data_IF_044320018061
#
_entry.id   IF_044320018061
#
_cell.length_a   1.000
_cell.length_b   1.000
_cell.length_c   1.000
_cell.angle_alpha   90.00
_cell.angle_beta   90.00
_cell.angle_gamma   90.00
#
_symmetry.space_group_name_H-M   'P 1'
#
loop_
_entity.id
_entity.type
_entity.pdbx_description
1 polymer ?
#
# COMPACT_ATOMS: atom_id res chain seq x y z
N UNK A 1 -32.60 60.48 12.54
CA UNK A 1 -33.52 59.75 11.68
C UNK A 1 -33.03 58.82 10.97
N UNK A 2 -32.64 57.89 11.08
CA UNK A 2 -32.71 56.52 11.32
C UNK A 2 -32.64 55.40 9.77
N UNK A 3 -31.74 54.95 9.33
CA UNK A 3 -31.41 53.37 9.94
C UNK A 3 -31.94 52.20 9.09
N UNK A 4 -31.35 51.53 9.15
CA UNK A 4 -31.86 49.88 8.21
C UNK A 4 -31.68 49.65 7.02
N UNK A 5 -30.79 48.68 6.61
CA UNK A 5 -30.11 47.32 6.45
C UNK A 5 -30.51 46.51 5.77
N UNK A 6 -30.18 46.20 4.61
CA UNK A 6 -30.38 44.65 4.59
C UNK A 6 -29.89 44.09 3.37
N UNK A 7 -29.18 42.69 3.69
CA UNK A 7 -28.17 41.93 2.86
C UNK A 7 -29.05 40.65 1.95
N UNK A 8 -28.79 40.71 1.05
CA UNK A 8 -28.89 39.32 0.26
C UNK A 8 -27.67 39.03 -0.92
N UNK A 9 -26.90 38.25 -0.39
CA UNK A 9 -25.57 37.01 -1.64
C UNK A 9 -26.81 36.42 -2.43
N UNK A 10 -25.73 36.30 -3.34
CA UNK A 10 -26.76 35.33 -4.88
C UNK A 10 -25.63 34.48 -5.47
N UNK A 11 -25.24 33.40 -5.19
CA UNK A 11 -24.89 32.34 -5.22
C UNK A 11 -23.74 32.24 -6.59
N UNK A 12 -22.32 31.77 -5.66
CA UNK A 12 -21.59 31.39 -6.81
C UNK A 12 -21.59 29.88 -6.47
N UNK A 13 -22.44 29.23 -7.17
CA UNK A 13 -22.60 27.48 -7.44
C UNK A 13 -21.01 26.66 -7.47
N UNK A 14 -20.54 26.36 -6.57
CA UNK A 14 -20.01 25.29 -6.46
C UNK A 14 -19.18 24.31 -7.52
N UNK A 15 -17.97 24.59 -8.46
CA UNK A 15 -17.12 24.07 -9.27
C UNK A 15 -15.99 22.91 -8.50
N UNK A 16 -16.30 22.81 -7.09
CA UNK A 16 -15.18 22.55 -6.27
C UNK A 16 -15.42 20.26 -6.63
N UNK A 17 -16.23 20.05 -6.90
CA UNK A 17 -16.66 18.72 -7.22
C UNK A 17 -15.79 17.80 -8.02
N UNK A 18 -15.65 18.40 -9.09
CA UNK A 18 -15.39 17.33 -10.47
C UNK A 18 -13.96 16.81 -10.29
N UNK A 19 -13.17 17.92 -9.74
CA UNK A 19 -11.53 17.57 -9.86
C UNK A 19 -11.41 16.28 -9.11
N UNK A 20 -11.95 15.93 -7.30
CA UNK A 20 -12.01 14.97 -6.74
C UNK A 20 -12.08 13.26 -7.67
N UNK A 21 -12.79 13.60 -8.22
CA UNK A 21 -13.69 11.92 -9.17
C UNK A 21 -12.46 11.65 -10.29
N UNK A 22 -11.91 12.44 -11.23
CA UNK A 22 -11.07 12.19 -12.01
C UNK A 22 -9.50 11.62 -11.21
N UNK A 23 -9.37 11.76 -10.09
CA UNK A 23 -8.07 11.65 -9.03
C UNK A 23 -8.31 10.34 -8.52
N UNK A 24 -9.31 9.84 -8.05
CA UNK A 24 -9.69 8.43 -7.87
C UNK A 24 -10.16 7.38 -9.52
N UNK A 25 -10.91 7.91 -10.12
CA UNK A 25 -10.57 7.06 -11.40
C UNK A 25 -9.29 6.89 -12.23
N UNK A 26 -8.19 8.10 -12.43
CA UNK A 26 -7.04 7.81 -12.77
C UNK A 26 -5.80 7.10 -12.09
N UNK A 27 -6.45 7.03 -10.68
CA UNK A 27 -5.54 6.19 -9.53
C UNK A 27 -5.98 4.68 -9.59
N UNK A 28 -7.38 4.36 -9.84
CA UNK A 28 -8.56 2.80 -9.89
C UNK A 28 -7.53 2.59 -11.62
N UNK A 29 -7.30 3.48 -12.62
CA UNK A 29 -6.78 2.59 -13.56
C UNK A 29 -5.26 2.40 -13.68
N UNK A 30 -4.45 3.09 -12.86
CA UNK A 30 -2.59 2.81 -12.38
C UNK A 30 -2.74 1.51 -11.83
N UNK A 31 -3.92 1.24 -10.84
CA UNK A 31 -3.91 -0.37 -9.90
C UNK A 31 -3.73 -1.14 -10.81
N UNK A 32 -4.86 -1.05 -11.47
CA UNK A 32 -5.76 -2.21 -12.20
C UNK A 32 -4.41 -2.75 -13.33
N UNK A 33 -4.05 -1.84 -13.75
CA UNK A 33 -2.77 -1.98 -14.61
C UNK A 33 -1.04 -2.70 -13.87
N UNK A 34 -1.07 -2.30 -12.31
CA UNK A 34 -0.31 -2.75 -11.53
C UNK A 34 -0.94 -4.43 -10.96
N UNK A 35 -2.19 -4.36 -10.87
CA UNK A 35 -2.37 -5.23 -10.30
C UNK A 35 -2.47 -6.85 -11.33
N UNK A 36 -2.60 -6.35 -12.73
CA UNK A 36 -2.27 -7.62 -13.80
C UNK A 36 -1.18 -7.73 -14.15
N UNK A 37 -0.20 -7.25 -13.49
CA UNK A 37 1.22 -7.32 -13.39
C UNK A 37 1.90 -8.68 -12.74
N UNK A 38 0.79 -8.21 -11.37
CA UNK A 38 1.36 -9.45 -10.40
C UNK A 38 0.51 -10.74 -9.83
N UNK A 39 -0.33 -11.05 -10.49
CA UNK A 39 -1.38 -11.86 -10.28
C UNK A 39 -0.67 -13.17 -10.78
N UNK A 40 -0.41 -14.01 -9.49
CA UNK A 40 -0.14 -15.52 -9.03
C UNK A 40 -0.05 -15.76 -7.93
N UNK A 41 -1.00 -16.26 -7.02
CA UNK A 41 -1.51 -16.65 -5.58
C UNK A 41 -2.28 -17.53 -5.80
N UNK A 42 -1.52 -19.25 -5.00
CA UNK A 42 -2.35 -20.26 -4.37
C UNK A 42 -2.07 -20.09 -3.27
N UNK A 43 -3.06 -20.42 -2.12
CA UNK A 43 -3.10 -19.95 -0.30
C UNK A 43 -2.40 -20.85 0.13
N UNK A 44 -1.83 -21.19 1.47
CA UNK A 44 -2.16 -22.03 2.08
C UNK A 44 -2.16 -20.93 3.66
N UNK A 45 -2.40 -21.41 4.62
CA UNK A 45 -2.42 -20.59 5.96
C UNK A 45 -1.44 -20.26 6.31
N UNK A 46 -0.56 -19.27 6.75
CA UNK A 46 1.00 -19.44 7.49
C UNK A 46 1.04 -18.32 8.62
N UNK A 47 1.75 -18.38 9.69
CA UNK A 47 2.24 -17.74 10.39
C UNK A 47 2.39 -15.76 9.89
N UNK A 48 2.42 -15.30 10.84
CA UNK A 48 2.70 -13.61 10.40
C UNK A 48 3.68 -13.16 10.26
N UNK A 49 3.94 -13.90 8.67
CA UNK A 49 5.33 -13.58 7.44
C UNK A 49 4.76 -11.83 7.48
N UNK A 50 5.81 -11.05 6.81
CA UNK A 50 5.65 -9.71 7.06
C UNK A 50 5.06 -10.00 5.35
N UNK A 51 3.96 -9.73 5.15
CA UNK A 51 3.28 -9.53 3.92
C UNK A 51 3.59 -8.77 2.92
N UNK A 52 4.42 -9.10 1.68
CA UNK A 52 5.26 -7.78 1.47
C UNK A 52 4.17 -7.58 0.61
N UNK A 53 3.18 -7.39 0.84
CA UNK A 53 1.62 -6.85 0.41
C UNK A 53 1.18 -5.04 0.49
N UNK A 54 1.44 -4.35 -0.39
CA UNK A 54 0.78 -3.00 -0.09
C UNK A 54 -0.59 -2.57 0.57
N UNK A 55 -0.99 -2.28 1.92
CA UNK A 55 -2.24 -2.03 2.24
C UNK A 55 -2.68 -0.63 1.81
N UNK A 56 -3.78 -0.94 1.13
CA UNK A 56 -4.57 0.45 0.28
C UNK A 56 -5.68 0.52 1.53
N UNK A 57 -6.36 -0.21 2.48
CA UNK A 57 -7.83 -0.27 3.02
C UNK A 57 -6.96 0.51 4.78
N UNK A 58 -5.96 -0.15 4.85
CA UNK A 58 -5.86 0.04 6.48
C UNK A 58 -4.27 1.05 6.32
N UNK A 59 -3.76 1.62 6.89
CA UNK A 59 -2.71 2.38 7.51
C UNK A 59 -2.40 2.12 9.31
N UNK A 60 -1.93 0.82 9.70
CA UNK A 60 -1.32 0.56 10.55
C UNK A 60 0.19 0.57 10.87
N UNK A 61 0.72 0.95 12.20
CA UNK A 61 2.15 0.68 12.06
C UNK A 61 2.58 -0.90 12.10
N UNK A 62 3.73 -0.76 11.50
CA UNK A 62 4.32 -1.92 10.53
C UNK A 62 3.46 -2.33 8.67
N UNK A 63 2.83 -1.72 8.58
CA UNK A 63 1.80 -1.85 7.03
C UNK A 63 2.82 -1.11 6.05
N UNK A 64 2.96 -1.88 4.98
CA UNK A 64 3.59 -1.75 3.45
C UNK A 64 2.38 -0.90 3.12
N UNK A 65 3.19 -0.27 2.46
CA UNK A 65 2.46 1.45 2.12
C UNK A 65 2.73 2.19 0.54
N UNK A 66 2.15 2.43 -0.04
CA UNK A 66 2.72 3.61 -1.09
C UNK A 66 2.18 5.19 -1.38
N UNK A 67 2.98 5.53 -0.94
CA UNK A 67 3.10 6.95 -1.03
C UNK A 67 3.54 7.58 -2.54
N UNK A 68 2.34 8.87 -2.68
CA UNK A 68 2.79 9.02 -4.18
C UNK A 68 2.77 10.44 -3.76
N UNK A 69 3.62 11.16 -4.56
CA UNK A 69 3.56 12.86 -5.19
C UNK A 69 2.42 13.45 -5.75
N UNK A 70 1.64 13.93 -4.68
CA UNK A 70 0.71 15.03 -5.30
C UNK A 70 0.90 16.37 -5.27
N UNK A 71 0.60 16.86 -6.32
CA UNK A 71 0.68 18.28 -7.04
C UNK A 71 -0.04 19.54 -6.50
N UNK A 72 -1.13 19.14 -6.49
CA UNK A 72 -1.91 19.96 -5.45
C UNK A 72 -1.69 20.37 -4.01
N UNK A 73 -1.24 19.37 -3.15
CA UNK A 73 -0.92 20.02 -2.28
C UNK A 73 0.89 19.76 -1.70
N UNK A 74 1.25 19.36 -2.68
CA UNK A 74 2.70 19.74 -2.77
C UNK A 74 3.68 18.66 -2.27
N UNK A 75 2.84 17.54 -1.26
CA UNK A 75 3.30 16.61 -0.68
C UNK A 75 3.23 15.12 -1.07
N UNK A 76 3.71 14.41 -0.57
CA UNK A 76 3.61 12.77 -0.32
C UNK A 76 2.28 12.52 0.44
N UNK A 77 1.21 12.01 -0.01
CA UNK A 77 0.32 11.49 0.28
C UNK A 77 0.03 10.02 0.02
N UNK A 78 -0.49 9.31 1.08
CA UNK A 78 -0.41 7.79 1.20
C UNK A 78 -1.54 7.23 0.42
N UNK A 79 -1.16 6.16 -0.92
CA UNK A 79 -2.53 5.61 -1.54
C UNK A 79 -3.62 5.18 -0.40
N UNK A 80 -4.52 5.36 -0.27
CA UNK A 80 -5.56 4.52 0.69
C UNK A 80 -6.70 4.97 -0.01
N UNK A 81 -7.61 3.85 0.07
CA UNK A 81 -9.31 4.26 -0.31
C UNK A 81 -10.24 4.76 0.93
N UNK A 82 -9.71 5.33 1.76
CA UNK A 82 -10.09 6.05 2.93
C UNK A 82 -10.79 7.57 2.52
N UNK A 83 -11.62 7.80 3.17
CA UNK A 83 -11.97 9.15 2.90
C UNK A 83 -10.77 10.05 3.90
N UNK A 84 -9.81 9.75 4.41
CA UNK A 84 -9.17 10.56 5.16
C UNK A 84 -7.61 10.96 4.40
N UNK A 85 -7.50 11.82 4.28
CA UNK A 85 -6.24 12.12 4.28
C UNK A 85 -4.92 11.95 4.91
N UNK A 86 -3.89 10.97 4.55
CA UNK A 86 -2.49 10.73 5.01
C UNK A 86 -1.37 11.23 4.32
N UNK A 87 -0.40 12.72 5.09
CA UNK A 87 0.20 13.01 4.59
C UNK A 87 1.74 12.59 5.30
N UNK A 88 2.57 12.38 4.43
CA UNK A 88 4.26 11.96 4.79
C UNK A 88 4.80 13.34 5.73
N UNK A 89 5.29 13.20 6.85
CA UNK A 89 6.27 14.08 8.05
C UNK A 89 7.24 14.47 7.06
N UNK A 90 7.99 15.42 7.02
CA UNK A 90 9.03 16.06 6.20
C UNK A 90 10.36 15.46 6.27
N UNK A 91 10.70 15.25 8.03
CA UNK A 91 11.67 14.27 8.24
C UNK A 91 11.74 13.05 7.61
N UNK A 92 10.78 12.16 6.70
CA UNK A 92 11.07 11.02 6.38
C UNK A 92 11.54 11.29 4.73
N UNK A 93 11.13 12.55 4.64
CA UNK A 93 11.96 12.62 3.13
C UNK A 93 12.99 12.68 2.31
N UNK A 94 14.05 12.75 3.62
CA UNK A 94 15.32 12.93 3.22
C UNK A 94 16.03 11.18 3.47
N UNK A 95 15.33 10.52 4.42
CA UNK A 95 15.42 9.15 4.23
C UNK A 95 15.10 7.95 3.64
N UNK A 96 13.80 8.52 2.70
CA UNK A 96 13.31 7.63 1.51
C UNK A 96 13.32 8.10 -0.01
N UNK A 97 14.37 8.82 0.10
CA UNK A 97 15.22 9.30 -1.31
C UNK A 97 13.98 10.23 -1.97
N UNK A 98 13.06 11.02 -1.31
CA UNK A 98 12.32 11.63 -1.80
C UNK A 98 12.47 13.32 -2.06
N UNK A 99 13.66 13.62 -1.48
CA UNK A 99 14.12 15.05 -0.81
C UNK A 99 14.71 15.77 -3.18
N UNK A 100 14.11 16.67 -2.79
CA UNK A 100 13.83 17.49 -4.33
C UNK A 100 15.34 17.99 -4.56
N UNK A 101 16.95 17.56 -4.62
CA UNK A 101 17.73 18.53 -4.87
C UNK A 101 17.92 18.77 -6.72
N UNK A 102 17.85 20.30 -6.68
CA UNK A 102 18.11 20.71 -8.05
C UNK A 102 19.02 19.99 -9.28
N UNK A 103 18.21 19.34 -9.79
CA UNK A 103 18.66 18.39 -11.03
C UNK A 103 18.44 16.68 -11.20
N UNK A 104 17.63 16.46 -9.57
CA UNK A 104 16.99 15.50 -10.03
C UNK A 104 15.43 15.20 -10.25
N UNK A 105 14.87 14.19 -11.12
CA UNK A 105 14.01 14.20 -11.35
C UNK A 105 13.02 13.34 -10.08
N UNK A 106 11.73 14.49 -9.46
CA UNK A 106 11.35 13.76 -8.30
C UNK A 106 10.74 12.52 -8.72
N UNK A 107 10.70 11.85 -8.12
CA UNK A 107 10.18 10.68 -8.12
C UNK A 107 8.84 10.79 -7.73
N UNK A 108 7.68 9.87 -8.44
CA UNK A 108 6.22 10.23 -8.32
C UNK A 108 5.61 9.19 -7.11
N UNK A 109 6.37 8.48 -7.26
CA UNK A 109 5.86 7.37 -6.02
C UNK A 109 6.97 6.57 -5.08
N UNK A 110 6.97 5.93 -3.84
CA UNK A 110 7.82 5.29 -2.93
C UNK A 110 6.50 4.55 -2.18
N UNK A 111 7.68 3.16 -2.32
CA UNK A 111 7.03 1.82 -1.46
C UNK A 111 7.57 2.83 0.17
N UNK A 112 7.43 2.30 1.39
CA UNK A 112 7.21 2.54 2.51
C UNK A 112 6.70 1.67 3.90
N UNK A 113 7.11 1.41 4.87
CA UNK A 113 6.98 0.74 5.76
C UNK A 113 6.26 1.86 6.88
N UNK A 114 5.20 2.00 7.70
CA UNK A 114 4.82 2.84 7.99
C UNK A 114 5.36 2.92 9.79
N UNK A 115 6.11 3.98 10.13
CA UNK A 115 6.56 3.57 11.41
C UNK A 115 5.94 4.41 12.52
N UNK A 116 5.15 5.53 12.20
CA UNK A 116 4.19 6.05 13.02
C UNK A 116 3.16 6.97 12.61
N UNK A 117 2.16 7.19 12.96
CA UNK A 117 0.72 8.10 12.98
C UNK A 117 0.12 9.02 13.81
N UNK A 118 0.17 9.95 13.42
CA UNK A 118 -0.43 11.56 14.28
C UNK A 118 -1.65 11.60 13.77
N UNK A 119 -2.65 11.88 14.28
CA UNK A 119 -4.31 12.72 14.41
C UNK A 119 -3.95 14.06 13.92
N UNK A 120 -3.94 14.64 12.83
CA UNK A 120 -3.99 16.44 13.19
C UNK A 120 -5.16 16.67 12.74
N UNK A 121 -5.75 18.18 12.79
CA UNK A 121 -6.40 18.88 12.39
C UNK A 121 -5.66 20.13 11.61
N UNK A 122 -6.54 20.98 10.62
CA UNK A 122 -5.52 21.95 10.07
C UNK A 122 -6.41 23.02 10.63
N UNK A 123 -5.79 24.14 11.58
CA UNK A 123 -6.28 25.09 12.25
C UNK A 123 -6.12 26.42 11.33
N UNK A 124 -5.47 26.54 10.51
CA UNK A 124 -5.10 27.69 9.32
C UNK A 124 -5.75 27.40 8.30
N UNK A 125 -5.79 28.17 7.52
CA UNK A 125 -6.49 28.45 5.89
C UNK A 125 -5.34 28.40 5.31
N UNK A 126 -3.65 29.36 5.58
CA UNK A 126 -2.76 28.73 4.75
C UNK A 126 -1.59 27.78 5.65
N UNK A 127 -1.65 26.56 5.31
CA UNK A 127 -0.83 25.51 5.68
C UNK A 127 0.03 24.80 4.97
N UNK A 128 0.91 24.13 5.20
CA UNK A 128 1.57 23.13 4.47
C UNK A 128 1.48 22.63 3.64
N UNK A 129 0.15 22.13 4.17
CA UNK A 129 -0.58 20.89 3.48
C UNK A 129 -1.76 21.44 2.25
N UNK A 130 -1.65 23.09 2.23
CA UNK A 130 -2.91 22.65 1.27
C UNK A 130 -4.05 22.44 1.54
N UNK A 131 -4.21 22.06 2.79
CA UNK A 131 -5.89 21.89 2.86
C UNK A 131 -6.69 22.42 4.02
N UNK A 132 -8.27 22.69 3.41
CA UNK A 132 -9.10 23.78 4.11
C UNK A 132 -8.90 23.32 5.97
N UNK A 133 -9.42 24.32 6.44
CA UNK A 133 -9.43 24.78 7.61
C UNK A 133 -10.68 23.63 8.18
N UNK A 134 -10.02 23.08 9.39
CA UNK A 134 -11.29 22.20 10.01
C UNK A 134 -10.63 21.15 9.36
N UNK A 135 -9.89 20.54 8.37
CA UNK A 135 -9.96 19.46 7.59
C UNK A 135 -8.99 18.60 8.51
N UNK A 136 -9.52 17.77 8.75
CA UNK A 136 -8.75 16.31 10.01
C UNK A 136 -8.05 15.17 8.82
N UNK A 137 -6.58 15.07 9.15
CA UNK A 137 -5.91 14.08 8.35
C UNK A 137 -4.84 13.74 8.97
N UNK A 138 -4.09 12.65 8.95
CA UNK A 138 -3.06 11.93 9.27
C UNK A 138 -1.72 11.83 8.81
N UNK A 139 -0.80 12.20 9.82
CA UNK A 139 0.54 13.08 9.72
C UNK A 139 1.57 11.26 10.03
N UNK A 140 2.05 10.93 9.00
CA UNK A 140 2.71 9.46 8.86
C UNK A 140 4.59 9.87 9.02
N UNK A 141 4.69 8.87 9.68
CA UNK A 141 6.18 8.91 9.48
C UNK A 141 6.18 7.35 8.67
N UNK A 142 7.68 7.14 7.63
CA UNK A 142 7.69 5.63 7.17
C UNK A 142 9.10 5.92 7.15
N UNK A 143 9.88 4.95 6.91
CA UNK A 143 10.88 3.93 6.77
C UNK A 143 11.03 3.27 5.18
N UNK A 144 12.27 4.02 4.27
CA UNK A 144 12.66 2.78 3.13
C UNK A 144 11.68 1.62 3.45
N UNK A 145 11.05 0.74 2.51
CA UNK A 145 10.76 -0.63 2.16
C UNK A 145 11.88 -1.19 1.90
N UNK A 146 12.60 -2.61 2.68
CA UNK A 146 13.70 -3.41 2.19
C UNK A 146 13.13 -4.32 1.25
N UNK A 147 13.34 -4.13 -0.10
CA UNK A 147 13.18 -4.99 -1.38
C UNK A 147 14.27 -6.34 -1.26
N UNK A 148 15.60 -5.78 -0.84
CA UNK A 148 16.05 -7.12 -1.14
C UNK A 148 15.64 -8.21 0.24
N UNK A 149 15.29 -7.69 1.09
CA UNK A 149 14.86 -8.59 1.66
C UNK A 149 13.65 -9.32 1.65
N UNK A 150 12.82 -8.28 1.43
CA UNK A 150 11.81 -9.16 0.46
C UNK A 150 11.69 -10.00 -0.52
N UNK A 151 13.06 -9.94 -1.77
CA UNK A 151 13.37 -10.65 -2.32
C UNK A 151 13.78 -12.32 -1.94
N UNK A 152 14.70 -12.00 -1.17
CA UNK A 152 14.77 -13.29 -0.19
C UNK A 152 14.00 -13.92 0.66
N UNK A 153 12.94 -12.88 0.92
CA UNK A 153 12.09 -14.35 1.84
C UNK A 153 11.23 -14.99 0.99
N UNK A 154 11.28 -14.53 -0.45
CA UNK A 154 9.95 -14.82 -1.63
C UNK A 154 10.58 -16.36 -2.33
N UNK A 155 12.33 -16.07 -1.95
CA UNK A 155 12.91 -16.99 -2.62
C UNK A 155 13.19 -18.30 -2.00
N UNK A 156 13.20 -17.58 -0.37
CA UNK A 156 13.42 -18.99 0.47
C UNK A 156 11.80 -19.97 0.45
N UNK A 157 10.60 -18.80 1.05
CA UNK A 157 9.73 -19.39 0.24
C UNK A 157 9.00 -20.49 -0.71
N UNK A 158 9.67 -19.92 -1.74
CA UNK A 158 9.51 -21.03 -3.40
C UNK A 158 10.40 -22.06 -3.18
N UNK A 159 11.22 -21.53 -2.81
CA UNK A 159 12.00 -23.00 -1.90
C UNK A 159 11.79 -23.85 -1.50
N UNK A 160 10.91 -23.53 0.04
CA UNK A 160 10.04 -24.53 0.85
C UNK A 160 8.82 -25.15 0.03
N UNK A 161 8.18 -24.35 -0.34
CA UNK A 161 7.54 -25.08 -1.26
C UNK A 161 7.59 -26.23 -2.32
N UNK A 162 8.71 -26.03 -2.84
CA UNK A 162 9.16 -26.94 -4.20
C UNK A 162 10.15 -28.47 -3.58
N UNK A 163 10.72 -27.93 -2.16
CA UNK A 163 11.24 -29.28 -1.54
C UNK A 163 9.80 -29.90 -0.61
N UNK A 164 8.48 -29.00 -0.46
CA UNK A 164 7.32 -29.97 -0.17
C UNK A 164 6.76 -30.82 -1.35
N UNK A 165 6.91 -29.95 -2.38
CA UNK A 165 6.46 -30.43 -3.53
C UNK A 165 6.91 -32.08 -3.87
N UNK A 166 8.08 -32.15 -3.52
CA UNK A 166 9.47 -33.56 -3.98
C UNK A 166 9.42 -34.03 -2.77
N UNK A 167 8.87 -33.99 -1.42
CA UNK A 167 8.75 -35.07 -0.63
C UNK A 167 7.24 -35.66 -0.85
N UNK A 168 6.04 -34.91 -1.08
CA UNK A 168 5.23 -36.06 -1.77
C UNK A 168 5.73 -36.98 -3.22
N UNK A 169 5.74 -36.33 -4.14
CA UNK A 169 6.10 -36.84 -4.86
C UNK A 169 7.11 -38.54 -4.33
N UNK A 170 8.09 -38.28 -3.57
CA UNK A 170 8.75 -39.95 -3.42
C UNK A 170 8.05 -40.77 -2.20
N UNK A 171 6.76 -39.53 -1.36
CA UNK A 171 5.82 -41.05 -0.93
C UNK A 171 4.70 -41.57 -1.15
N UNK A 172 4.42 -40.95 -2.47
CA UNK A 172 3.43 -41.10 -3.70
C UNK A 172 4.44 -42.79 -3.98
N UNK A 173 5.53 -42.47 -4.51
CA UNK A 173 6.05 -43.72 -5.12
C UNK A 173 6.62 -44.76 -4.12
N UNK A 174 6.95 -45.04 -2.82
CA UNK A 174 7.17 -45.80 -1.74
C UNK A 174 5.66 -46.25 -1.23
N UNK A 175 4.51 -45.93 -1.24
CA UNK A 175 3.50 -46.42 -1.03
C UNK A 175 2.71 -47.21 -2.33
N UNK A 176 3.32 -47.53 -3.52
CA UNK A 176 2.84 -47.88 -4.52
C UNK A 176 4.03 -49.15 -4.55
N UNK A 177 4.98 -49.52 -3.74
CA UNK A 177 5.77 -50.80 -3.56
C UNK A 177 5.53 -52.10 -2.55
N UNK A 178 4.32 -51.64 -1.97
CA UNK A 178 4.36 -52.34 -0.63
C UNK A 178 3.42 -53.24 -0.94
N UNK A 179 2.45 -53.18 -2.51
CA UNK A 179 1.22 -54.08 -2.69
C UNK A 179 1.90 -55.21 -3.79
N UNK A 180 3.19 -55.30 -3.82
CA UNK A 180 3.67 -56.13 -4.90
C UNK A 180 4.34 -57.29 -3.91
N UNK A 181 4.54 -56.96 -2.77
CA UNK A 181 5.10 -58.25 -2.38
C UNK A 181 4.61 -59.69 -1.97
N UNK A 182 3.13 -59.38 -1.75
CA UNK A 182 2.40 -60.67 -1.38
C UNK A 182 1.74 -61.89 -2.20
N UNK A 183 2.43 -62.43 -3.22
CA UNK A 183 2.06 -63.54 -3.83
C UNK A 183 3.27 -64.61 -4.08
N UNK A 184 3.95 -65.30 -3.83
CA UNK A 184 4.43 -66.45 -4.00
C UNK A 184 4.98 -67.69 -3.00
N UNK A 185 3.68 -68.55 -2.36
CA UNK A 185 4.27 -69.35 -1.06
C UNK A 185 3.51 -70.40 -1.74
N UNK A 186 3.32 -71.75 -2.62
CA UNK A 186 3.13 -72.67 -2.21
C UNK A 186 2.89 -74.01 -3.77
N UNK A 187 3.99 -74.46 -3.84
CA UNK A 187 3.80 -75.26 -4.81
C UNK A 187 4.57 -76.24 -4.36
N UNK A 188 4.37 -77.53 -3.35
CA UNK A 188 4.59 -79.10 -3.13
C UNK A 188 3.94 -79.78 -4.03
#
# INVERSE_FOLDING_TARGET
>A
MNAEMDFSAGVATSTRNQNKVGLYDCKISYFFNFQMEMSDASGAQALPVPADKVSILTCNIGDLVLLCYDEGHQNYVLFVLGPVLHFLHTECLEALGLKQSPGCTRKGWVLAEVVEKEYCQAKKSQNRYRVAVGTRFYRIKAKPWDKEAAVRREQQRRQSLRSLGSLQATAEMSASQEEKAGTSEKAS
#
